data_IF_644183987788
#
_entry.id   IF_644183987788
#
_cell.length_a   1.000
_cell.length_b   1.000
_cell.length_c   1.000
_cell.angle_alpha   90.00
_cell.angle_beta   90.00
_cell.angle_gamma   90.00
#
_symmetry.space_group_name_H-M   'P 1'
#
loop_
_entity.id
_entity.type
_entity.pdbx_description
1 polymer ?
#
# COMPACT_ATOMS: atom_id res chain seq x y z
N UNK A 1 -17.17 -6.98 7.21
CA UNK A 1 -17.44 -6.54 5.77
C UNK A 1 -16.43 -5.27 6.14
N UNK A 2 -15.59 -4.74 4.79
CA UNK A 2 -14.71 -4.37 4.43
C UNK A 2 -15.16 -2.98 4.73
N UNK A 3 -14.56 -1.80 5.35
CA UNK A 3 -15.38 -0.39 5.50
C UNK A 3 -14.15 0.39 5.20
N UNK A 4 -13.53 0.14 4.08
CA UNK A 4 -11.58 0.93 3.32
C UNK A 4 -12.63 2.08 3.32
N UNK A 5 -12.16 3.40 3.42
CA UNK A 5 -12.31 4.97 3.17
C UNK A 5 -11.51 4.86 1.62
N UNK A 6 -11.90 5.66 0.90
CA UNK A 6 -11.24 6.00 -0.47
C UNK A 6 -10.18 6.78 0.44
N UNK A 7 -8.68 6.47 -0.26
CA UNK A 7 -7.62 7.18 0.00
C UNK A 7 -6.37 7.53 -0.98
N UNK A 8 -6.05 8.67 -0.96
CA UNK A 8 -4.52 8.69 -1.78
C UNK A 8 -3.82 7.85 -1.88
N UNK A 9 -3.21 7.72 -3.38
CA UNK A 9 -2.19 6.15 -3.47
C UNK A 9 -0.89 6.23 -2.29
N UNK A 10 -0.85 8.19 -2.31
CA UNK A 10 0.45 8.68 -1.52
C UNK A 10 0.72 8.21 -0.18
N UNK A 11 -1.08 8.33 0.24
CA UNK A 11 -1.29 8.16 1.44
C UNK A 11 -0.76 6.83 2.36
N UNK A 12 -1.85 5.72 1.30
CA UNK A 12 -1.85 4.42 1.33
C UNK A 12 -0.22 3.72 1.73
N UNK A 13 0.77 4.35 0.14
CA UNK A 13 2.04 4.62 0.40
C UNK A 13 2.63 4.80 1.80
N UNK A 14 2.37 5.57 2.26
CA UNK A 14 2.80 6.27 3.95
C UNK A 14 2.58 5.01 4.77
N UNK A 15 1.15 5.23 4.85
CA UNK A 15 0.93 3.82 5.67
C UNK A 15 1.77 2.66 6.16
N UNK A 16 2.11 2.10 4.28
CA UNK A 16 2.97 0.97 4.61
C UNK A 16 4.15 1.05 5.17
N UNK A 17 4.62 2.66 4.58
CA UNK A 17 6.24 2.82 4.98
C UNK A 17 5.98 3.03 6.77
N UNK A 18 5.24 3.36 7.68
CA UNK A 18 5.09 3.47 8.82
C UNK A 18 5.09 2.02 9.33
N UNK A 19 4.33 0.76 8.88
CA UNK A 19 4.40 -0.31 9.48
C UNK A 19 5.90 -1.43 8.75
N UNK A 20 6.62 -0.36 8.44
CA UNK A 20 7.36 -1.56 8.37
C UNK A 20 8.25 -1.56 6.73
N UNK A 21 7.36 -1.64 5.93
CA UNK A 21 7.53 -1.59 4.04
C UNK A 21 8.42 -0.42 3.99
N UNK A 22 9.24 -1.28 2.93
CA UNK A 22 10.68 -0.12 1.95
C UNK A 22 10.35 -0.04 1.25
N UNK A 23 10.27 1.11 0.16
CA UNK A 23 10.62 0.87 -1.29
C UNK A 23 12.26 0.70 -1.55
N UNK A 24 12.24 -0.79 -2.30
CA UNK A 24 13.90 -1.08 -2.43
C UNK A 24 13.81 -0.91 -4.33
N UNK A 25 13.18 -0.30 -5.00
CA UNK A 25 13.15 -0.16 -6.03
C UNK A 25 11.84 0.51 -6.84
N UNK A 26 12.19 1.29 -7.55
CA UNK A 26 11.18 2.20 -7.87
C UNK A 26 11.85 2.07 -9.74
N UNK A 27 10.45 2.21 -10.18
CA UNK A 27 10.39 1.92 -12.02
C UNK A 27 9.16 2.70 -12.58
N UNK A 28 9.52 3.88 -12.96
CA UNK A 28 7.74 4.77 -13.30
C UNK A 28 7.38 5.00 -12.06
N UNK A 29 5.68 4.46 -11.91
CA UNK A 29 4.93 4.74 -11.11
C UNK A 29 4.73 3.43 -10.33
N UNK A 30 5.34 2.67 -10.48
CA UNK A 30 5.77 1.22 -9.87
C UNK A 30 6.91 0.92 -8.87
N UNK A 31 6.69 1.09 -7.22
CA UNK A 31 7.33 0.49 -6.53
C UNK A 31 7.23 -0.83 -5.91
N UNK A 32 8.38 -1.53 -5.92
CA UNK A 32 9.01 -2.56 -5.34
C UNK A 32 9.24 -2.26 -3.65
N UNK A 33 8.35 -2.98 -2.67
CA UNK A 33 8.25 -3.08 -1.53
C UNK A 33 8.74 -4.17 -0.90
N UNK A 34 9.62 -4.19 0.12
CA UNK A 34 9.76 -5.28 0.78
C UNK A 34 9.94 -5.16 2.47
N UNK A 35 9.59 -6.09 3.32
CA UNK A 35 9.06 -5.96 4.59
C UNK A 35 9.84 -7.38 5.30
N UNK A 36 10.59 -7.16 6.51
CA UNK A 36 11.11 -8.71 6.67
C UNK A 36 10.03 -9.60 6.87
N UNK A 37 10.46 -10.89 6.42
CA UNK A 37 9.10 -12.01 7.15
C UNK A 37 8.21 -11.68 5.72
N UNK A 38 7.89 -10.70 5.45
CA UNK A 38 6.84 -10.96 4.29
C UNK A 38 7.53 -10.71 2.86
N UNK A 39 6.43 -11.39 1.64
CA UNK A 39 6.55 -11.43 0.83
C UNK A 39 6.46 -10.18 -0.12
N UNK A 40 7.62 -9.93 -1.11
CA UNK A 40 7.69 -8.70 -1.90
C UNK A 40 6.47 -8.00 -2.24
N UNK A 41 6.41 -6.91 -2.57
CA UNK A 41 4.82 -6.24 -2.82
C UNK A 41 5.50 -5.28 -3.81
N UNK A 42 4.18 -5.23 -4.49
CA UNK A 42 4.65 -4.14 -5.79
C UNK A 42 3.30 -3.14 -5.66
N UNK A 43 3.84 -2.17 -5.36
CA UNK A 43 2.76 -0.56 -5.24
C UNK A 43 2.93 -0.01 -6.51
N UNK A 44 1.60 -0.70 -7.48
CA UNK A 44 1.64 -0.21 -9.15
C UNK A 44 0.66 1.26 -9.15
N UNK A 45 0.83 1.98 -8.23
CA UNK A 45 -0.25 3.26 -8.09
C UNK A 45 0.54 4.68 -8.58
N UNK A 46 0.19 5.50 -8.98
CA UNK A 46 0.36 7.10 -9.53
C UNK A 46 0.22 7.51 -7.68
N UNK A 47 0.76 8.81 -7.34
CA UNK A 47 0.89 8.59 -5.92
C UNK A 47 -0.95 10.05 -5.90
N UNK A 48 -1.12 10.45 -6.57
CA UNK A 48 -2.31 11.34 -6.55
C UNK A 48 -3.60 10.42 -7.09
N UNK A 49 -3.42 9.22 -7.71
CA UNK A 49 -4.85 8.25 -7.37
C UNK A 49 -5.46 7.99 -6.61
N UNK A 50 -6.54 7.49 -6.62
CA UNK A 50 -7.62 7.55 -5.49
C UNK A 50 -7.50 6.24 -5.63
N UNK A 51 -7.53 5.09 -4.21
CA UNK A 51 -7.86 3.90 -3.98
C UNK A 51 -9.11 3.50 -2.94
N UNK A 52 -9.96 2.97 -4.15
CA UNK A 52 -11.36 2.52 -3.31
C UNK A 52 -11.24 1.07 -2.44
N UNK A 53 -12.39 0.90 -1.89
CA UNK A 53 -12.06 -0.23 -0.92
C UNK A 53 -11.69 -1.26 -1.42
N UNK A 54 -11.74 -2.03 -2.79
CA UNK A 54 -11.51 -3.08 -3.27
C UNK A 54 -10.04 -3.06 -3.27
N UNK A 55 -9.07 -1.73 -3.87
CA UNK A 55 -7.79 -1.53 -4.05
C UNK A 55 -7.08 -1.61 -2.41
N UNK A 56 -7.79 -0.94 -1.72
CA UNK A 56 -7.24 -1.47 -0.21
C UNK A 56 -7.24 -2.17 0.36
N UNK A 57 -8.31 -3.66 0.06
CA UNK A 57 -8.85 -4.94 0.57
C UNK A 57 -7.59 -5.95 0.13
N UNK A 58 -7.10 -5.62 -1.48
CA UNK A 58 -6.40 -6.22 -1.92
C UNK A 58 -5.18 -5.83 -1.20
N UNK A 59 -4.35 -5.21 -1.05
CA UNK A 59 -3.51 -4.26 -0.45
C UNK A 59 -3.25 -5.02 0.73
N UNK A 60 -4.22 -4.82 1.44
CA UNK A 60 -4.17 -5.02 2.91
C UNK A 60 -3.95 -6.68 3.48
N UNK A 61 -4.27 -7.41 2.06
CA UNK A 61 -4.14 -9.03 2.20
C UNK A 61 -2.78 -9.39 2.15
N UNK A 62 -2.08 -8.36 1.06
CA UNK A 62 -0.78 -8.79 0.75
C UNK A 62 0.40 -7.98 1.54
N UNK A 63 -0.07 -6.83 2.68
CA UNK A 63 0.94 -5.89 3.34
C UNK A 63 0.72 -6.42 4.56
N UNK A 64 -0.57 -6.61 5.06
CA UNK A 64 -0.93 -6.92 6.25
C UNK A 64 -1.47 -5.15 7.03
N UNK A 65 -1.56 -4.42 6.00
CA UNK A 65 -2.40 -2.62 6.24
C UNK A 65 -3.75 -3.19 6.91
N UNK A 66 -3.78 -2.19 7.61
CA UNK A 66 -5.26 -2.30 8.47
C UNK A 66 -5.76 -0.70 8.39
N UNK A 67 -7.02 -0.63 8.52
CA UNK A 67 -7.42 0.93 8.27
C UNK A 67 -7.22 1.99 8.94
N UNK A 68 -6.74 1.18 10.56
CA UNK A 68 -6.31 2.46 11.33
C UNK A 68 -4.84 2.47 10.71
N UNK A 69 -4.30 2.57 9.94
CA UNK A 69 -3.04 2.45 9.53
C UNK A 69 -2.31 3.83 8.63
N UNK A 70 -3.96 4.19 8.09
CA UNK A 70 -4.39 4.90 7.38
C UNK A 70 -3.95 6.69 7.50
#
# INVERSE_FOLDING_TARGET
>A
MSEWPATKARRALAALQRIGWRVVRTSGSHRTLRREGWPQYRFAYHDKEELGPVALSEMARHTGLRQEDL
#
